data_IF_566698461788
#
_entry.id   IF_566698461788
#
_cell.length_a   1.000
_cell.length_b   1.000
_cell.length_c   1.000
_cell.angle_alpha   90.00
_cell.angle_beta   90.00
_cell.angle_gamma   90.00
#
_symmetry.space_group_name_H-M   'P 1'
#
loop_
_entity.id
_entity.type
_entity.pdbx_description
1 polymer ?
#
# COMPACT_ATOMS: atom_id res chain seq x y z
N UNK A 1 -21.34 34.14 11.50
CA UNK A 1 -20.24 34.98 11.29
C UNK A 1 -20.07 34.57 9.55
N UNK A 2 -18.66 34.29 9.76
CA UNK A 2 -18.23 34.08 8.38
C UNK A 2 -19.23 33.77 7.13
N UNK A 3 -20.36 32.84 6.90
CA UNK A 3 -21.35 32.99 5.73
C UNK A 3 -21.75 34.53 5.82
N UNK A 4 -21.88 35.44 6.86
CA UNK A 4 -22.64 36.36 6.56
C UNK A 4 -21.66 37.34 6.26
N UNK A 5 -20.20 37.60 6.42
CA UNK A 5 -19.23 37.65 5.71
C UNK A 5 -18.85 37.65 4.77
N UNK A 6 -19.14 36.34 4.10
CA UNK A 6 -19.15 36.53 2.53
C UNK A 6 -20.17 36.46 1.88
N UNK A 7 -21.44 37.10 2.28
CA UNK A 7 -22.80 37.31 2.00
C UNK A 7 -23.52 36.20 1.60
N UNK A 8 -22.78 34.50 1.88
CA UNK A 8 -23.38 33.63 1.53
C UNK A 8 -24.64 33.52 2.77
N UNK A 9 -25.98 33.78 1.95
CA UNK A 9 -27.16 33.65 2.81
C UNK A 9 -27.40 31.98 3.38
N UNK A 10 -27.45 31.37 2.29
CA UNK A 10 -27.83 30.17 2.51
C UNK A 10 -26.87 28.82 3.71
N UNK A 11 -25.47 29.48 3.19
CA UNK A 11 -24.27 29.15 4.57
C UNK A 11 -24.26 29.13 5.72
N UNK A 12 -24.62 30.63 5.86
CA UNK A 12 -25.08 31.57 6.87
C UNK A 12 -25.54 30.94 7.91
N UNK A 13 -27.06 30.30 7.15
CA UNK A 13 -28.56 29.92 7.65
C UNK A 13 -28.31 28.60 7.76
N UNK A 14 -27.77 27.52 7.34
CA UNK A 14 -27.16 26.49 7.11
C UNK A 14 -26.20 26.12 8.68
N UNK A 15 -25.40 26.81 8.81
CA UNK A 15 -24.68 27.44 10.15
C UNK A 15 -24.96 27.72 11.30
N UNK A 16 -26.06 28.47 11.23
CA UNK A 16 -27.01 29.12 12.11
C UNK A 16 -27.94 27.96 12.63
N UNK A 17 -28.69 26.90 11.65
CA UNK A 17 -29.43 25.76 11.87
C UNK A 17 -28.87 24.55 12.80
N UNK A 18 -27.56 24.28 12.16
CA UNK A 18 -26.70 23.32 13.32
C UNK A 18 -26.24 23.93 14.37
N UNK A 19 -26.01 25.15 14.22
CA UNK A 19 -25.99 25.82 15.99
C UNK A 19 -26.70 25.90 16.83
N UNK A 20 -27.85 26.07 16.92
CA UNK A 20 -29.28 26.16 17.06
C UNK A 20 -29.27 24.84 17.44
N UNK A 21 -29.32 23.47 16.97
CA UNK A 21 -29.61 21.95 17.04
C UNK A 21 -28.63 22.18 18.28
N UNK A 22 -27.59 22.26 18.13
CA UNK A 22 -26.38 21.64 18.87
C UNK A 22 -26.81 22.70 20.71
N UNK A 23 -27.03 23.81 20.90
CA UNK A 23 -27.36 24.54 21.15
C UNK A 23 -28.57 23.96 22.15
N UNK A 24 -29.73 23.96 21.53
CA UNK A 24 -30.93 23.18 22.02
C UNK A 24 -30.39 21.92 22.70
N UNK A 25 -29.05 20.85 22.29
CA UNK A 25 -29.28 19.84 22.96
C UNK A 25 -28.77 20.22 24.22
N UNK A 26 -28.20 21.16 24.63
CA UNK A 26 -27.05 21.38 25.81
C UNK A 26 -28.00 21.90 27.19
N UNK A 27 -29.29 22.75 26.24
CA UNK A 27 -30.24 23.04 26.85
C UNK A 27 -31.38 21.54 27.74
N UNK A 28 -31.85 21.13 26.92
CA UNK A 28 -32.11 19.78 26.90
C UNK A 28 -31.66 18.84 28.60
N UNK A 29 -30.18 18.62 27.85
CA UNK A 29 -29.31 18.10 28.95
C UNK A 29 -29.12 18.57 29.93
N UNK A 30 -29.26 20.07 29.60
CA UNK A 30 -29.04 20.57 31.48
C UNK A 30 -30.18 20.58 32.23
N UNK A 31 -31.62 21.23 31.61
CA UNK A 31 -32.41 21.05 31.92
C UNK A 31 -32.88 19.50 32.60
N UNK A 32 -32.62 18.06 32.11
CA UNK A 32 -33.02 17.35 32.53
C UNK A 32 -32.11 16.89 33.93
N UNK A 33 -30.99 17.15 33.69
CA UNK A 33 -30.25 17.10 34.95
C UNK A 33 -30.47 17.71 36.11
N UNK A 34 -31.07 19.18 35.96
CA UNK A 34 -31.64 19.55 37.61
C UNK A 34 -32.68 19.17 37.46
N UNK A 35 -33.26 18.83 36.72
CA UNK A 35 -35.22 18.06 37.21
C UNK A 35 -35.14 16.63 38.10
N UNK A 36 -33.50 16.13 37.77
CA UNK A 36 -33.54 14.86 37.91
C UNK A 36 -32.84 14.83 39.55
N UNK A 37 -31.92 16.32 39.52
CA UNK A 37 -31.63 16.88 41.16
C UNK A 37 -32.91 17.72 41.93
N UNK A 38 -33.76 17.76 41.49
CA UNK A 38 -35.08 18.11 42.03
C UNK A 38 -34.20 20.03 42.52
N UNK A 39 -33.66 20.02 41.50
CA UNK A 39 -33.87 21.61 42.13
C UNK A 39 -35.05 22.97 42.34
N UNK A 40 -35.17 23.62 43.70
CA UNK A 40 -36.77 24.15 43.38
C UNK A 40 -36.89 25.48 42.44
N UNK A 41 -38.22 25.36 41.87
CA UNK A 41 -38.24 26.12 40.94
C UNK A 41 -38.90 27.36 41.31
N UNK A 42 -38.11 28.58 40.89
CA UNK A 42 -38.28 30.10 41.43
C UNK A 42 -39.51 30.34 41.61
N UNK A 43 -40.26 30.49 42.55
CA UNK A 43 -41.91 31.25 42.89
C UNK A 43 -42.03 32.27 41.92
N UNK A 44 -42.53 32.26 40.61
CA UNK A 44 -42.71 33.45 39.82
C UNK A 44 -44.51 34.16 40.41
N UNK A 45 -44.48 35.52 41.45
CA UNK A 45 -45.21 35.92 42.01
C UNK A 45 -46.53 36.12 41.07
N UNK A 46 -46.37 36.21 39.66
CA UNK A 46 -47.20 36.40 38.55
C UNK A 46 -47.09 34.91 37.72
N UNK A 47 -48.88 34.65 38.16
CA UNK A 47 -49.23 33.64 37.56
C UNK A 47 -49.39 33.19 35.70
N UNK A 48 -50.02 34.41 35.61
CA UNK A 48 -50.68 34.59 34.50
C UNK A 48 -49.41 35.00 33.59
N UNK A 49 -48.06 35.48 33.62
CA UNK A 49 -46.87 35.60 32.46
C UNK A 49 -46.26 33.95 32.81
N UNK A 50 -46.33 32.90 33.90
CA UNK A 50 -45.38 32.06 34.25
C UNK A 50 -46.41 31.11 32.89
N UNK A 51 -47.32 31.40 32.69
CA UNK A 51 -48.44 30.17 31.87
C UNK A 51 -48.24 30.76 30.27
N UNK A 52 -47.74 32.41 29.91
CA UNK A 52 -47.64 32.62 28.62
C UNK A 52 -46.26 31.99 28.64
N UNK A 53 -45.37 31.89 29.64
CA UNK A 53 -43.41 31.91 28.92
C UNK A 53 -43.44 30.30 28.89
N UNK A 54 -44.56 29.62 29.87
CA UNK A 54 -44.16 27.56 29.09
C UNK A 54 -44.88 27.30 28.14
N UNK A 55 -46.29 28.61 27.71
CA UNK A 55 -46.57 28.28 26.01
C UNK A 55 -45.53 28.27 24.81
N UNK A 56 -45.01 29.41 25.21
CA UNK A 56 -43.88 29.45 24.55
C UNK A 56 -43.31 28.56 24.11
N UNK A 57 -42.38 28.54 25.66
CA UNK A 57 -40.99 27.55 25.62
C UNK A 57 -41.41 26.18 25.07
N UNK A 58 -43.11 25.35 25.48
CA UNK A 58 -43.40 24.18 25.07
C UNK A 58 -43.59 23.89 23.48
N UNK A 59 -44.26 25.28 22.73
CA UNK A 59 -44.53 24.95 21.58
C UNK A 59 -43.50 25.83 20.73
N UNK A 60 -42.42 26.24 20.72
CA UNK A 60 -41.11 26.22 20.33
C UNK A 60 -39.95 24.70 20.47
N UNK A 61 -40.50 24.40 21.47
CA UNK A 61 -39.73 22.74 22.24
C UNK A 61 -40.29 21.91 20.93
N UNK A 62 -41.46 21.78 21.19
CA UNK A 62 -42.01 20.97 19.89
C UNK A 62 -42.06 21.19 18.58
N UNK A 63 -41.86 21.97 18.09
CA UNK A 63 -41.86 22.70 16.79
C UNK A 63 -40.33 21.75 16.35
N UNK A 64 -39.18 22.47 17.39
CA UNK A 64 -37.87 21.96 16.88
C UNK A 64 -37.84 20.09 16.37
N UNK A 65 -38.51 19.34 17.73
CA UNK A 65 -38.72 18.04 18.11
C UNK A 65 -38.75 17.11 17.14
N UNK A 66 -39.94 17.71 16.16
CA UNK A 66 -40.26 17.68 14.70
C UNK A 66 -39.47 16.96 14.23
N UNK A 67 -38.49 17.99 13.33
CA UNK A 67 -37.68 17.77 12.21
C UNK A 67 -36.30 16.86 12.89
N UNK A 68 -36.41 16.75 14.11
CA UNK A 68 -35.21 16.23 14.46
C UNK A 68 -35.29 15.16 14.72
N UNK A 69 -36.73 14.36 15.26
CA UNK A 69 -37.21 12.96 14.96
C UNK A 69 -37.15 12.50 13.39
N UNK A 70 -37.82 13.51 12.74
CA UNK A 70 -37.34 12.93 11.52
C UNK A 70 -36.02 12.87 10.84
N UNK A 71 -35.53 13.44 11.09
CA UNK A 71 -33.88 13.53 10.90
C UNK A 71 -33.16 11.85 11.43
N UNK A 72 -33.44 12.08 12.86
CA UNK A 72 -33.12 10.70 13.27
C UNK A 72 -34.06 9.61 12.63
N UNK A 73 -35.07 9.13 12.29
CA UNK A 73 -35.59 7.80 11.83
C UNK A 73 -34.46 7.72 10.58
N UNK A 74 -34.36 8.77 9.80
CA UNK A 74 -33.70 8.97 8.46
C UNK A 74 -32.50 8.42 8.41
N UNK A 75 -31.55 9.06 9.47
CA UNK A 75 -30.01 8.47 9.75
C UNK A 75 -30.28 6.83 9.46
N UNK A 76 -31.76 6.51 11.24
CA UNK A 76 -31.31 5.38 11.42
C UNK A 76 -31.82 4.21 10.38
N UNK A 77 -32.24 4.69 9.77
CA UNK A 77 -32.90 4.06 8.47
C UNK A 77 -31.74 3.75 7.27
N UNK A 78 -31.06 4.72 7.37
CA UNK A 78 -29.79 4.63 6.48
C UNK A 78 -28.73 3.76 7.14
N UNK A 79 -28.19 3.70 8.68
CA UNK A 79 -27.40 3.39 9.13
C UNK A 79 -27.72 1.63 8.98
N UNK A 80 -29.44 1.08 9.26
CA UNK A 80 -30.00 -0.16 9.04
C UNK A 80 -29.41 -0.74 7.38
N UNK A 81 -29.97 0.06 6.57
CA UNK A 81 -29.79 -0.10 5.49
C UNK A 81 -28.15 -0.58 4.93
N UNK A 82 -27.33 0.81 5.08
CA UNK A 82 -25.67 0.03 4.95
C UNK A 82 -25.69 -1.02 5.83
N UNK A 83 -25.66 -1.21 7.04
CA UNK A 83 -25.22 -2.19 8.15
C UNK A 83 -25.74 -3.63 7.32
N UNK A 84 -27.23 -3.73 6.79
CA UNK A 84 -27.44 -4.93 6.23
C UNK A 84 -27.24 -5.39 5.31
N UNK A 85 -26.94 -4.10 4.29
CA UNK A 85 -26.43 -4.13 2.89
C UNK A 85 -25.03 -4.68 2.98
N UNK A 86 -23.97 -4.73 3.45
CA UNK A 86 -22.75 -5.04 3.90
C UNK A 86 -22.89 -6.40 4.43
N UNK A 87 -23.93 -7.04 5.66
CA UNK A 87 -24.21 -8.43 5.69
C UNK A 87 -24.63 -8.76 4.91
N UNK A 88 -25.52 -8.52 4.03
CA UNK A 88 -25.89 -8.99 2.68
C UNK A 88 -24.98 -10.12 1.86
N UNK A 89 -24.52 -8.82 1.27
CA UNK A 89 -23.41 -8.91 0.21
C UNK A 89 -21.98 -9.98 1.31
N UNK A 90 -21.69 -9.62 2.85
CA UNK A 90 -20.72 -10.52 2.95
C UNK A 90 -21.31 -11.83 3.25
N UNK A 91 -22.54 -12.27 3.48
CA UNK A 91 -23.07 -13.62 3.42
C UNK A 91 -23.44 -14.28 2.43
N UNK A 92 -24.22 -13.62 1.56
CA UNK A 92 -24.61 -14.13 0.45
C UNK A 92 -23.84 -14.10 -0.85
N UNK A 93 -22.59 -13.52 -0.95
CA UNK A 93 -21.27 -13.67 -2.48
C UNK A 93 -20.09 -14.69 -1.69
N UNK A 94 -20.15 -14.92 -0.68
CA UNK A 94 -19.46 -15.56 0.34
C UNK A 94 -18.92 -17.11 -0.80
N UNK A 95 -19.62 -17.43 -1.29
CA UNK A 95 -19.56 -18.53 -1.88
C UNK A 95 -18.46 -18.28 -3.20
N UNK A 96 -18.66 -17.38 -3.92
CA UNK A 96 -17.88 -16.90 -5.41
C UNK A 96 -16.71 -16.62 -5.16
N UNK A 97 -16.11 -17.09 -5.91
CA UNK A 97 -14.34 -17.34 -6.14
C UNK A 97 -14.05 -15.80 -6.26
N UNK A 98 -14.74 -14.63 -6.61
CA UNK A 98 -14.36 -13.26 -6.73
C UNK A 98 -14.65 -12.41 -5.77
N UNK A 99 -15.23 -13.17 -4.67
CA UNK A 99 -15.88 -12.37 -3.53
C UNK A 99 -14.87 -10.92 -2.90
N UNK A 100 -13.93 -11.10 -2.49
CA UNK A 100 -13.44 -10.07 -2.10
C UNK A 100 -13.21 -9.06 -2.93
N UNK A 101 -13.17 -9.00 -4.19
CA UNK A 101 -13.36 -8.18 -5.48
C UNK A 101 -14.57 -7.96 -5.06
N UNK A 102 -15.60 -8.55 -5.19
CA UNK A 102 -17.24 -7.69 -5.50
C UNK A 102 -17.25 -7.14 -4.37
N UNK A 103 -16.95 -7.37 -2.92
CA UNK A 103 -16.98 -6.64 -1.87
C UNK A 103 -16.31 -5.32 -1.86
N UNK A 104 -15.41 -5.25 -2.43
CA UNK A 104 -14.77 -3.89 -2.52
C UNK A 104 -15.28 -3.12 -3.43
N UNK A 105 -15.95 -3.29 -4.66
CA UNK A 105 -16.43 -2.86 -6.11
C UNK A 105 -18.12 -2.94 -5.66
N UNK A 106 -18.32 -2.79 -4.09
CA UNK A 106 -20.14 -2.69 -4.03
C UNK A 106 -20.41 -1.18 -3.46
N UNK A 107 -21.37 -0.31 -4.34
CA UNK A 107 -21.70 0.75 -4.01
C UNK A 107 -23.41 1.01 -3.52
N UNK A 108 -23.28 1.41 -1.88
CA UNK A 108 -24.74 1.39 -1.21
C UNK A 108 -25.33 3.08 -0.91
N UNK A 109 -26.18 2.94 -1.90
CA UNK A 109 -26.94 4.09 -2.34
C UNK A 109 -27.90 4.19 -1.48
N UNK A 110 -27.91 5.16 -0.72
CA UNK A 110 -29.40 5.50 0.16
C UNK A 110 -29.68 6.62 -0.10
N UNK A 111 -30.65 7.13 -1.19
CA UNK A 111 -31.21 8.33 -1.67
C UNK A 111 -32.20 8.53 -0.69
N UNK A 112 -32.32 10.11 -0.53
CA UNK A 112 -33.45 10.53 0.76
C UNK A 112 -34.55 10.95 -0.35
N UNK A 113 -35.43 10.21 -0.48
CA UNK A 113 -36.67 10.00 -1.51
C UNK A 113 -36.71 9.53 -2.69
N UNK A 114 -35.70 8.47 -3.09
CA UNK A 114 -35.65 7.63 -4.10
C UNK A 114 -35.80 6.49 -3.46
N UNK A 115 -35.85 5.13 -4.64
CA UNK A 115 -35.50 3.76 -4.53
C UNK A 115 -34.08 3.79 -4.06
N UNK A 116 -33.81 3.35 -3.05
CA UNK A 116 -32.34 2.55 -1.92
C UNK A 116 -32.00 1.99 -3.40
N UNK A 117 -30.37 1.79 -3.71
CA UNK A 117 -29.96 1.01 -4.66
C UNK A 117 -28.92 0.67 -3.77
N UNK A 118 -28.57 -1.22 -4.07
CA UNK A 118 -27.26 -1.57 -4.03
C UNK A 118 -26.38 -2.03 -5.24
N UNK A 119 -25.18 -1.21 -5.82
CA UNK A 119 -24.79 -1.23 -7.05
C UNK A 119 -23.31 -2.37 -6.52
N UNK A 120 -23.11 -3.45 -7.85
CA UNK A 120 -22.42 -4.57 -7.89
C UNK A 120 -21.38 -4.04 -9.27
N UNK A 121 -20.10 -3.84 -9.43
CA UNK A 121 -19.58 -3.21 -10.94
C UNK A 121 -18.67 -5.03 -10.98
N UNK A 122 -19.42 -5.80 -11.41
CA UNK A 122 -18.82 -6.70 -11.89
C UNK A 122 -17.74 -6.94 -13.12
N UNK A 123 -17.04 -6.10 -13.79
CA UNK A 123 -16.28 -6.09 -15.15
C UNK A 123 -15.01 -6.63 -14.90
N UNK A 124 -14.62 -7.80 -16.09
CA UNK A 124 -13.82 -8.28 -16.32
C UNK A 124 -13.42 -9.34 -15.48
N UNK A 125 -14.40 -10.24 -15.03
CA UNK A 125 -14.48 -11.40 -13.77
C UNK A 125 -15.62 -11.89 -14.69
N UNK A 126 -15.72 -13.63 -14.20
CA UNK A 126 -16.62 -14.11 -14.60
C UNK A 126 -17.95 -13.82 -14.00
N UNK A 127 -18.86 -14.20 -14.94
CA UNK A 127 -20.32 -13.35 -14.82
C UNK A 127 -21.01 -14.22 -13.83
N UNK A 128 -21.72 -13.77 -13.09
CA UNK A 128 -22.57 -14.09 -12.28
C UNK A 128 -24.28 -14.32 -12.75
N UNK A 129 -24.10 -16.16 -12.71
CA UNK A 129 -25.58 -16.39 -13.47
C UNK A 129 -27.24 -15.70 -13.67
N UNK A 130 -28.01 -16.11 -14.14
CA UNK A 130 -29.02 -15.35 -13.78
C UNK A 130 -29.90 -15.64 -12.55
N UNK A 131 -30.04 -17.25 -13.06
CA UNK A 131 -29.96 -18.11 -11.77
C UNK A 131 -29.73 -17.30 -10.23
N UNK A 132 -28.53 -17.48 -9.92
CA UNK A 132 -28.12 -16.86 -8.84
C UNK A 132 -28.34 -15.48 -8.48
N UNK A 133 -28.44 -14.90 -9.36
CA UNK A 133 -28.96 -13.21 -9.69
C UNK A 133 -30.60 -13.37 -8.79
N UNK A 134 -31.37 -14.38 -9.23
CA UNK A 134 -32.95 -14.22 -8.66
C UNK A 134 -32.54 -14.62 -7.85
N UNK A 135 -32.15 -15.98 -6.88
CA UNK A 135 -31.75 -16.66 -5.80
C UNK A 135 -31.26 -15.39 -4.52
N UNK A 136 -30.31 -14.46 -4.95
CA UNK A 136 -30.13 -13.12 -4.25
C UNK A 136 -31.17 -11.97 -4.09
N UNK A 137 -31.80 -11.93 -5.07
CA UNK A 137 -32.78 -11.39 -5.46
C UNK A 137 -34.06 -11.94 -4.52
N UNK A 138 -34.12 -12.83 -4.03
CA UNK A 138 -35.00 -13.74 -3.16
C UNK A 138 -34.48 -13.23 -1.73
N UNK A 139 -32.84 -13.73 -1.63
CA UNK A 139 -32.77 -13.77 -0.07
C UNK A 139 -32.14 -12.03 0.21
N UNK A 140 -32.36 -10.92 -0.47
CA UNK A 140 -32.47 -9.75 -0.28
C UNK A 140 -33.47 -9.69 0.41
N UNK A 141 -34.74 -10.44 0.89
CA UNK A 141 -35.84 -10.08 1.37
C UNK A 141 -35.76 -10.84 2.42
N UNK A 142 -34.75 -11.36 3.32
CA UNK A 142 -34.69 -11.94 4.46
C UNK A 142 -34.15 -10.43 5.37
N UNK A 143 -33.53 -9.31 4.49
CA UNK A 143 -33.17 -8.20 5.46
C UNK A 143 -33.96 -7.44 5.72
N UNK A 144 -34.70 -6.88 6.29
CA UNK A 144 -35.88 -6.01 6.62
C UNK A 144 -35.86 -4.76 6.04
N UNK A 145 -34.46 -3.72 5.99
CA UNK A 145 -34.38 -2.78 4.96
C UNK A 145 -33.79 -2.93 3.67
N UNK A 146 -34.06 -4.14 3.21
CA UNK A 146 -33.46 -4.21 1.62
C UNK A 146 -34.86 -5.00 0.74
N UNK A 147 -35.45 -5.21 1.56
CA UNK A 147 -37.04 -5.49 1.07
C UNK A 147 -37.03 -4.62 -0.43
N UNK A 148 -37.18 -3.05 -0.20
CA UNK A 148 -37.78 -2.58 -1.05
C UNK A 148 -36.39 -1.72 -2.02
N UNK A 149 -34.95 -2.73 -1.63
CA UNK A 149 -33.64 -1.99 -2.56
C UNK A 149 -33.87 -2.71 -3.68
N UNK A 150 -33.70 -1.74 -4.72
CA UNK A 150 -33.01 -2.28 -6.23
C UNK A 150 -31.51 -2.93 -5.98
N UNK A 151 -31.23 -4.11 -6.45
CA UNK A 151 -29.63 -4.43 -6.89
C UNK A 151 -29.85 -4.80 -8.30
N UNK A 152 -28.41 -3.90 -8.25
CA UNK A 152 -28.21 -3.18 -9.62
C UNK A 152 -26.56 -4.45 -9.72
N UNK A 153 -26.59 -4.87 -10.53
CA UNK A 153 -25.47 -5.77 -10.77
C UNK A 153 -24.75 -5.41 -12.76
N UNK A 154 -24.13 -4.79 -12.50
CA UNK A 154 -23.31 -4.18 -13.71
C UNK A 154 -22.61 -5.55 -13.84
N UNK A 155 -22.04 -6.17 -15.08
CA UNK A 155 -21.45 -7.17 -15.49
C UNK A 155 -21.03 -6.77 -17.30
N UNK A 156 -20.26 -6.69 -17.37
CA UNK A 156 -19.23 -5.73 -18.58
C UNK A 156 -19.95 -6.79 -19.93
N UNK A 157 -20.51 -6.56 -20.82
CA UNK A 157 -20.44 -7.31 -21.89
C UNK A 157 -19.34 -7.82 -22.63
N UNK A 158 -19.48 -8.95 -23.43
CA UNK A 158 -18.65 -9.72 -24.32
C UNK A 158 -17.70 -8.76 -24.57
N UNK A 159 -17.69 -7.27 -25.37
CA UNK A 159 -17.06 -6.52 -25.58
C UNK A 159 -15.82 -5.68 -24.48
N UNK A 160 -15.84 -5.86 -23.25
CA UNK A 160 -15.41 -5.12 -22.91
C UNK A 160 -13.86 -6.33 -22.27
N UNK A 161 -14.13 -7.21 -22.19
CA UNK A 161 -13.06 -8.36 -22.41
C UNK A 161 -11.81 -8.00 -23.28
N UNK A 162 -11.90 -7.87 -24.52
CA UNK A 162 -10.97 -7.75 -25.68
C UNK A 162 -10.02 -6.34 -24.57
N UNK A 163 -10.30 -5.08 -24.68
CA UNK A 163 -9.89 -4.03 -24.44
C UNK A 163 -8.77 -4.96 -22.76
N UNK A 164 -9.45 -5.41 -21.67
CA UNK A 164 -9.08 -5.98 -20.42
C UNK A 164 -8.12 -6.98 -21.01
N UNK A 165 -8.31 -7.97 -22.06
CA UNK A 165 -7.03 -8.66 -22.32
C UNK A 165 -6.10 -8.44 -23.34
N UNK A 166 -6.19 -7.00 -23.53
CA UNK A 166 -5.08 -6.44 -24.35
C UNK A 166 -4.42 -5.74 -23.78
N UNK A 167 -5.03 -4.72 -22.29
CA UNK A 167 -4.37 -4.13 -21.00
C UNK A 167 -2.95 -5.43 -20.57
N UNK A 168 -3.77 -6.27 -20.17
CA UNK A 168 -2.75 -7.64 -19.48
C UNK A 168 -1.81 -7.81 -20.08
N UNK A 169 -2.35 -7.91 -21.99
CA UNK A 169 -1.10 -8.60 -22.39
C UNK A 169 -0.08 -7.48 -22.35
N UNK A 170 0.11 -6.16 -22.92
CA UNK A 170 0.84 -5.12 -22.50
C UNK A 170 1.16 -5.05 -21.18
N UNK A 171 0.75 -5.61 -19.87
CA UNK A 171 1.52 -5.32 -18.74
C UNK A 171 2.40 -6.44 -18.48
N UNK A 172 1.90 -7.76 -19.02
CA UNK A 172 2.73 -8.94 -19.05
C UNK A 172 4.03 -8.80 -20.14
N UNK A 173 4.08 -8.20 -20.83
CA UNK A 173 4.52 -7.88 -21.58
C UNK A 173 6.37 -6.57 -20.90
N UNK A 174 5.58 -5.90 -20.61
CA UNK A 174 6.22 -4.95 -19.88
C UNK A 174 6.91 -5.49 -18.69
N UNK A 175 5.98 -6.28 -17.88
CA UNK A 175 6.60 -7.18 -16.88
C UNK A 175 7.66 -7.79 -17.49
N UNK A 176 7.76 -8.81 -18.21
CA UNK A 176 8.88 -9.68 -18.51
C UNK A 176 10.15 -8.78 -19.50
N UNK A 177 10.22 -7.40 -19.76
CA UNK A 177 10.84 -7.13 -20.56
C UNK A 177 11.91 -6.36 -18.94
N UNK A 178 11.01 -6.00 -17.81
CA UNK A 178 11.60 -5.50 -16.64
C UNK A 178 12.24 -6.63 -16.32
N UNK A 179 11.60 -7.71 -16.38
CA UNK A 179 12.59 -9.04 -15.79
C UNK A 179 14.07 -9.36 -15.99
N UNK A 180 13.60 -9.66 -17.37
CA UNK A 180 14.91 -9.27 -18.33
C UNK A 180 16.54 -7.99 -17.79
N UNK A 181 15.40 -7.15 -17.97
CA UNK A 181 16.46 -5.97 -17.53
C UNK A 181 17.12 -6.30 -15.77
N UNK A 182 16.44 -6.78 -14.91
CA UNK A 182 16.78 -7.14 -13.83
C UNK A 182 17.55 -8.19 -14.06
N UNK A 183 17.46 -9.00 -14.67
CA UNK A 183 18.31 -10.02 -15.08
C UNK A 183 20.25 -9.82 -15.32
N UNK A 184 19.96 -8.87 -16.43
CA UNK A 184 20.76 -8.19 -17.16
C UNK A 184 22.00 -7.44 -16.03
N UNK A 185 20.77 -6.52 -15.35
CA UNK A 185 21.78 -5.78 -14.18
C UNK A 185 22.43 -6.83 -12.96
N UNK A 186 21.63 -7.64 -12.89
CA UNK A 186 22.11 -8.49 -11.57
C UNK A 186 23.55 -8.97 -11.98
N UNK A 187 23.66 -9.69 -13.26
CA UNK A 187 24.99 -10.05 -13.73
C UNK A 187 25.78 -9.61 -13.59
N UNK A 188 25.58 -8.38 -14.28
CA UNK A 188 26.94 -7.08 -14.16
C UNK A 188 27.22 -6.78 -12.32
N UNK A 189 26.51 -6.39 -11.90
CA UNK A 189 26.57 -6.81 -10.19
C UNK A 189 27.48 -7.73 -9.74
N UNK A 190 27.34 -8.88 -10.52
CA UNK A 190 27.72 -10.16 -9.79
C UNK A 190 29.35 -9.96 -10.44
N UNK A 191 29.61 -9.42 -11.68
CA UNK A 191 30.66 -9.03 -12.49
C UNK A 191 31.58 -8.16 -12.03
N UNK A 192 30.70 -6.69 -11.16
CA UNK A 192 31.78 -5.66 -10.68
C UNK A 192 32.06 -6.25 -9.04
N UNK A 193 31.48 -7.41 -8.71
CA UNK A 193 31.75 -7.30 -6.93
C UNK A 193 32.45 -8.58 -7.16
N UNK A 194 32.63 -9.28 -8.08
CA UNK A 194 33.87 -10.56 -8.87
C UNK A 194 35.12 -9.20 -8.66
N UNK A 195 35.09 -8.39 -9.90
CA UNK A 195 36.39 -7.77 -9.74
C UNK A 195 36.73 -7.18 -8.68
N UNK A 196 35.75 -6.68 -7.64
CA UNK A 196 36.27 -5.76 -6.17
C UNK A 196 36.85 -6.89 -5.63
N UNK A 197 36.11 -7.87 -5.84
CA UNK A 197 36.86 -8.82 -4.96
C UNK A 197 38.33 -9.72 -5.31
N UNK A 198 38.49 -9.95 -6.43
CA UNK A 198 39.73 -9.79 -6.96
C UNK A 198 40.86 -8.82 -6.47
N UNK A 199 40.47 -7.09 -6.91
CA UNK A 199 41.19 -6.29 -5.96
C UNK A 199 41.80 -6.03 -4.72
N UNK A 200 40.51 -6.68 -3.61
CA UNK A 200 41.03 -6.88 -2.12
C UNK A 200 42.09 -8.23 -1.92
N UNK A 201 42.52 -9.13 -2.74
CA UNK A 201 42.32 -9.69 -2.75
C UNK A 201 44.03 -9.92 -3.36
N UNK A 202 44.01 -9.07 -3.81
CA UNK A 202 45.32 -8.80 -4.74
C UNK A 202 46.26 -7.33 -3.72
N UNK A 203 45.34 -6.88 -3.00
CA UNK A 203 45.95 -6.10 -2.02
C UNK A 203 46.36 -6.34 -0.96
N UNK A 204 45.74 -7.31 -0.50
CA UNK A 204 46.17 -8.00 0.68
C UNK A 204 47.81 -9.67 0.35
N UNK A 205 47.47 -9.91 -0.88
CA UNK A 205 48.59 -10.62 -0.95
C UNK A 205 50.01 -9.50 -1.09
N UNK A 206 49.88 -8.65 -2.06
CA UNK A 206 50.84 -7.99 -2.01
C UNK A 206 51.66 -7.13 -0.89
N UNK A 207 50.72 -6.71 0.08
CA UNK A 207 50.84 -5.90 1.12
C UNK A 207 51.68 -7.17 1.90
N UNK A 208 51.40 -8.38 2.49
CA UNK A 208 52.12 -9.59 3.05
C UNK A 208 53.15 -10.15 2.18
N UNK A 209 53.37 -9.97 0.70
CA UNK A 209 54.45 -10.42 -0.18
C UNK A 209 55.58 -9.39 0.38
N UNK A 210 55.10 -7.72 0.94
CA UNK A 210 55.87 -6.59 0.96
C UNK A 210 56.80 -6.61 2.64
N UNK A 211 56.15 -7.83 3.22
CA UNK A 211 55.88 -7.73 4.66
C UNK A 211 57.21 -8.72 4.95
N UNK A 212 56.61 -10.21 4.07
CA UNK A 212 57.17 -11.51 4.08
C UNK A 212 58.64 -11.21 3.27
N UNK A 213 59.04 -10.29 2.37
CA UNK A 213 60.06 -10.17 1.63
C UNK A 213 60.50 -8.41 1.56
N UNK A 214 61.12 -8.09 2.23
CA UNK A 214 61.25 -6.59 2.38
C UNK A 214 62.53 -6.41 1.07
N UNK A 215 62.97 -6.88 0.65
CA UNK A 215 63.86 -6.81 -0.65
C UNK A 215 62.96 -6.61 -1.97
N UNK A 216 61.60 -7.33 -1.81
CA UNK A 216 60.87 -7.13 -2.84
C UNK A 216 60.75 -5.72 -3.35
N UNK A 217 60.82 -5.07 -4.26
CA UNK A 217 60.56 -3.61 -5.01
C UNK A 217 58.95 -3.29 -5.60
N UNK A 218 59.06 -4.11 -6.91
CA UNK A 218 57.58 -4.96 -7.56
C UNK A 218 57.15 -6.24 -7.56
N UNK A 219 55.79 -6.30 -7.30
CA UNK A 219 54.65 -7.14 -7.36
C UNK A 219 53.75 -6.35 -8.11
N UNK A 220 53.36 -7.39 -9.07
CA UNK A 220 52.39 -7.32 -10.17
C UNK A 220 51.71 -8.64 -10.04
N UNK A 221 50.08 -9.07 -10.54
CA UNK A 221 49.60 -9.98 -11.01
C UNK A 221 48.91 -9.48 -12.40
N UNK A 222 48.81 -10.31 -13.28
CA UNK A 222 48.13 -10.01 -14.31
C UNK A 222 47.83 -11.76 -14.71
N UNK A 223 46.76 -11.40 -15.85
CA UNK A 223 46.67 -12.44 -16.93
C UNK A 223 46.96 -12.53 -18.41
N UNK A 224 48.22 -13.07 -18.53
CA UNK A 224 48.72 -13.31 -20.07
C UNK A 224 47.99 -14.01 -21.11
N UNK A 225 47.72 -12.86 -22.20
CA UNK A 225 46.61 -13.57 -23.14
C UNK A 225 47.70 -14.17 -24.18
N UNK A 226 47.81 -15.05 -24.46
CA UNK A 226 48.25 -15.63 -25.68
C UNK A 226 47.50 -16.23 -26.57
N UNK A 227 48.23 -16.65 -28.22
CA UNK A 227 47.35 -17.32 -28.99
C UNK A 227 48.33 -17.35 -30.03
N UNK A 228 48.34 -18.52 -30.97
CA UNK A 228 48.92 -19.34 -32.00
C UNK A 228 48.03 -19.50 -33.22
N UNK A 229 47.17 -18.53 -32.77
CA UNK A 229 46.07 -18.42 -34.71
C UNK A 229 44.79 -19.88 -34.10
N UNK A 230 45.11 -20.82 -33.46
CA UNK A 230 44.53 -21.88 -33.51
C UNK A 230 44.08 -21.99 -32.52
N UNK A 231 44.87 -21.71 -30.99
CA UNK A 231 44.20 -21.76 -29.99
C UNK A 231 44.45 -20.50 -28.45
N UNK A 232 43.29 -19.57 -28.44
CA UNK A 232 43.56 -19.10 -27.38
C UNK A 232 44.56 -19.34 -25.35
N UNK A 233 45.32 -19.01 -25.59
CA UNK A 233 46.07 -19.83 -24.21
C UNK A 233 45.76 -18.32 -23.00
N UNK A 234 45.27 -18.51 -21.52
CA UNK A 234 44.85 -17.70 -20.49
C UNK A 234 46.05 -18.02 -18.79
N UNK A 235 46.80 -17.46 -19.04
CA UNK A 235 48.11 -17.51 -18.30
C UNK A 235 48.05 -16.66 -17.27
N UNK A 236 47.83 -17.21 -15.76
CA UNK A 236 48.25 -16.13 -14.79
C UNK A 236 49.20 -16.11 -14.25
N UNK A 237 50.07 -14.85 -14.52
CA UNK A 237 51.65 -14.39 -14.55
C UNK A 237 51.62 -13.54 -13.39
N UNK A 238 52.42 -14.33 -12.49
CA UNK A 238 53.02 -13.23 -11.03
C UNK A 238 54.41 -12.32 -11.49
N UNK A 239 54.45 -11.00 -11.75
CA UNK A 239 56.04 -10.61 -12.45
C UNK A 239 56.69 -9.95 -10.40
N UNK A 240 57.92 -10.17 -10.47
CA UNK A 240 58.07 -9.73 -9.39
C UNK A 240 59.85 -9.42 -9.73
N UNK A 241 59.83 -8.43 -8.97
CA UNK A 241 61.22 -7.67 -8.92
C UNK A 241 61.78 -7.15 -7.55
N UNK A 242 62.98 -7.72 -7.42
CA UNK A 242 64.37 -7.90 -6.45
C UNK A 242 65.13 -6.38 -6.58
N UNK A 243 65.39 -6.35 -5.26
CA UNK A 243 66.05 -5.35 -4.75
C UNK A 243 67.66 -5.07 -5.87
N UNK A 244 68.15 -4.21 -6.67
CA UNK A 244 69.36 -4.61 -7.30
C UNK A 244 70.58 -4.78 -6.67
N UNK A 245 70.77 -4.25 -5.01
CA UNK A 245 71.74 -5.18 -4.43
C UNK A 245 71.68 -6.65 -4.54
N UNK A 246 70.86 -7.08 -4.56
CA UNK A 246 70.94 -8.68 -4.87
C UNK A 246 71.91 -9.20 -5.76
N UNK A 247 72.62 -10.37 -5.48
CA UNK A 247 73.06 -11.43 -6.26
C UNK A 247 72.30 -12.45 -7.12
N UNK A 248 72.66 -13.20 -8.07
CA UNK A 248 71.69 -13.88 -9.29
C UNK A 248 71.39 -14.86 -8.21
N UNK A 249 72.15 -15.78 -7.36
CA UNK A 249 72.04 -16.86 -6.39
C UNK A 249 71.00 -16.67 -5.08
N UNK A 250 70.98 -15.18 -4.67
CA UNK A 250 70.62 -14.65 -3.89
C UNK A 250 69.16 -15.17 -4.31
N UNK A 251 68.54 -14.00 -5.37
CA UNK A 251 67.15 -13.83 -6.33
C UNK A 251 66.74 -14.94 -6.48
N UNK A 252 67.71 -16.17 -7.26
CA UNK A 252 67.41 -17.50 -7.12
C UNK A 252 66.75 -17.90 -6.27
N UNK A 253 67.27 -18.06 -4.72
CA UNK A 253 66.60 -18.35 -3.69
C UNK A 253 65.35 -17.85 -3.23
N UNK A 254 65.43 -16.42 -3.20
CA UNK A 254 64.09 -15.66 -3.14
C UNK A 254 62.48 -16.45 -3.65
N UNK A 255 63.32 -16.33 -5.14
CA UNK A 255 61.91 -16.85 -5.82
C UNK A 255 61.40 -18.69 -5.50
N UNK A 256 62.20 -18.91 -5.35
CA UNK A 256 62.15 -20.86 -4.97
C UNK A 256 60.91 -19.93 -3.36
N UNK A 257 61.44 -19.48 -2.27
CA UNK A 257 60.68 -19.56 -0.97
C UNK A 257 59.38 -18.32 -1.68
N UNK A 258 59.22 -17.97 -2.48
CA UNK A 258 58.04 -16.74 -2.87
C UNK A 258 57.60 -17.83 -3.47
N UNK A 259 57.71 -18.80 -4.64
CA UNK A 259 57.08 -19.56 -5.51
C UNK A 259 56.32 -20.62 -4.42
N UNK A 260 56.98 -21.08 -3.59
CA UNK A 260 56.16 -21.79 -2.63
C UNK A 260 55.50 -21.25 -1.95
N UNK A 261 55.30 -20.04 -1.21
CA UNK A 261 54.51 -18.89 -0.88
C UNK A 261 53.38 -19.02 -1.40
N UNK A 262 53.43 -18.51 -2.64
CA UNK A 262 52.19 -17.96 -3.51
C UNK A 262 51.54 -19.58 -4.11
N UNK A 263 51.93 -20.66 -4.05
CA UNK A 263 51.27 -21.96 -4.77
C UNK A 263 50.48 -22.18 -3.50
N UNK A 264 50.94 -22.18 -2.28
CA UNK A 264 49.47 -22.24 -0.77
C UNK A 264 48.61 -20.97 -1.22
N UNK A 265 49.27 -19.76 -1.29
CA UNK A 265 47.96 -18.43 -1.44
C UNK A 265 47.20 -18.55 -2.64
N UNK A 266 47.73 -19.62 -3.72
CA UNK A 266 46.89 -19.78 -4.76
C UNK A 266 46.04 -20.91 -4.89
N UNK A 267 45.86 -21.37 -3.82
CA UNK A 267 45.45 -23.64 -3.79
C UNK A 267 45.67 -24.15 -4.45
N UNK A 268 46.96 -23.99 -5.15
CA UNK A 268 47.87 -24.82 -6.32
C UNK A 268 47.11 -24.71 -7.57
N UNK A 269 46.77 -23.15 -8.37
CA UNK A 269 46.91 -22.95 -9.16
C UNK A 269 48.05 -22.77 -9.99
N UNK A 270 47.85 -23.00 -11.64
CA UNK A 270 48.59 -22.94 -12.46
C UNK A 270 49.21 -21.57 -12.44
N UNK A 271 50.23 -20.62 -12.19
CA UNK A 271 51.20 -19.66 -12.87
C UNK A 271 52.28 -19.40 -13.14
N UNK A 272 52.60 -18.66 -13.72
CA UNK A 272 54.11 -18.39 -14.03
C UNK A 272 54.69 -17.45 -13.38
N UNK A 273 55.44 -17.35 -12.99
CA UNK A 273 56.70 -16.43 -11.85
C UNK A 273 57.86 -15.99 -12.94
N UNK A 274 57.62 -14.56 -13.46
CA UNK A 274 58.43 -13.79 -14.50
C UNK A 274 59.00 -12.68 -13.49
N UNK A 275 60.21 -12.56 -14.10
CA UNK A 275 61.38 -11.82 -12.89
C UNK A 275 61.98 -10.51 -14.20
#
# INVERSE_FOLDING_TARGET
>A
GFGLAIQNIDYALGAMYLFSINSIYIIIATYLVLKFLRFPLVNYTNATNRKNINRYISFTSLLIMIPAIITFINVMNESKFNAQGKDFISKELKGLSNYDYLKGVTSYNYNQGGDPEIVINNYGHKTISDDFLDVLNNKKMDYSALKDVKLIINQGSTNSNTFIKELRLRDSIDLANKSDEVNKLSLEIEALKNLSKEKLIFEKISNEANLIYPDLKEFEIYEKLGTNFNSTSKDLVVRVKWDTLLNTLEKNKLNISLKRWLEFQFDNRSFILEN
#
